data_IF_672079536080
#
_entry.id   IF_672079536080
#
_cell.length_a   1.000
_cell.length_b   1.000
_cell.length_c   1.000
_cell.angle_alpha   90.00
_cell.angle_beta   90.00
_cell.angle_gamma   90.00
#
_symmetry.space_group_name_H-M   'P 1'
#
loop_
_entity.id
_entity.type
_entity.pdbx_description
1 polymer ?
#
# COMPACT_ATOMS: atom_id res chain seq x y z
N UNK A 1 -24.25 33.88 5.43
CA UNK A 1 -24.77 32.67 4.53
C UNK A 1 -23.69 32.81 3.61
N UNK A 2 -22.65 32.18 3.72
CA UNK A 2 -21.73 31.84 2.59
C UNK A 2 -22.13 30.82 1.80
N UNK A 3 -22.41 30.94 0.59
CA UNK A 3 -22.98 30.06 -0.81
C UNK A 3 -21.96 29.17 -0.70
N UNK A 4 -21.60 27.89 -0.47
CA UNK A 4 -20.63 26.99 -1.18
C UNK A 4 -20.93 26.94 -2.85
N UNK A 5 -19.68 27.45 -3.22
CA UNK A 5 -19.35 27.38 -4.53
C UNK A 5 -20.18 26.20 -4.91
N UNK A 6 -20.85 26.25 -5.92
CA UNK A 6 -21.17 24.88 -6.50
C UNK A 6 -20.10 24.88 -7.23
N UNK A 7 -19.72 22.66 -6.88
CA UNK A 7 -18.47 22.56 -7.82
C UNK A 7 -19.16 21.93 -9.28
N UNK A 8 -17.92 22.82 -10.11
CA UNK A 8 -17.99 23.38 -11.67
C UNK A 8 -18.44 21.48 -11.40
N UNK A 9 -19.51 21.72 -12.78
CA UNK A 9 -20.35 20.67 -13.73
C UNK A 9 -18.98 19.49 -14.00
N UNK A 10 -19.89 17.97 -13.79
CA UNK A 10 -18.69 16.68 -13.68
C UNK A 10 -17.68 16.99 -14.60
N UNK A 11 -16.48 17.12 -14.21
CA UNK A 11 -14.92 17.18 -15.36
C UNK A 11 -14.91 15.81 -15.17
N UNK A 12 -14.65 15.35 -16.64
CA UNK A 12 -14.52 14.26 -17.18
C UNK A 12 -14.02 13.19 -16.80
N UNK A 13 -14.42 11.85 -15.91
CA UNK A 13 -13.69 10.90 -14.90
C UNK A 13 -12.33 10.46 -16.15
N UNK A 14 -11.19 10.61 -15.73
CA UNK A 14 -9.87 10.58 -16.40
C UNK A 14 -8.98 9.67 -15.73
N UNK A 15 -9.02 8.22 -16.45
CA UNK A 15 -8.26 7.37 -15.63
C UNK A 15 -7.33 7.05 -15.89
N UNK A 16 -6.08 7.11 -15.47
CA UNK A 16 -4.52 6.27 -16.19
C UNK A 16 -4.01 5.11 -15.32
N UNK A 17 -3.43 4.06 -15.89
CA UNK A 17 -3.39 3.42 -15.60
C UNK A 17 -1.80 3.20 -16.06
N UNK A 18 -0.72 2.76 -14.95
CA UNK A 18 0.57 2.86 -15.35
C UNK A 18 0.71 1.51 -14.87
N UNK A 19 1.52 0.44 -15.01
CA UNK A 19 1.45 -0.64 -14.94
C UNK A 19 3.07 -0.49 -14.61
N UNK A 20 3.28 -1.19 -13.27
CA UNK A 20 5.01 -1.39 -12.63
C UNK A 20 4.79 -2.68 -12.61
N UNK A 21 6.09 -2.94 -12.27
CA UNK A 21 7.09 -4.63 -11.77
C UNK A 21 6.40 -5.06 -11.43
N UNK A 22 5.94 -6.22 -11.95
CA UNK A 22 5.00 -7.70 -11.20
C UNK A 22 5.85 -8.01 -9.90
N UNK A 23 5.11 -7.90 -8.80
CA UNK A 23 5.80 -8.22 -7.73
C UNK A 23 7.07 -9.52 -7.39
N UNK A 24 6.62 -10.78 -8.11
CA UNK A 24 7.37 -12.15 -8.63
C UNK A 24 8.37 -11.63 -8.98
N UNK A 25 8.83 -10.41 -9.80
CA UNK A 25 10.16 -9.82 -10.19
C UNK A 25 10.84 -8.93 -9.23
N UNK A 26 10.44 -8.65 -8.34
CA UNK A 26 10.46 -7.57 -7.53
C UNK A 26 12.04 -8.53 -6.67
N UNK A 27 13.43 -8.22 -6.82
CA UNK A 27 14.48 -8.49 -6.09
C UNK A 27 14.75 -7.47 -4.98
N UNK A 28 15.49 -7.68 -3.49
CA UNK A 28 16.32 -6.75 -2.89
C UNK A 28 16.70 -5.40 -3.73
N UNK A 29 17.59 -5.84 -4.73
CA UNK A 29 18.31 -4.53 -5.49
C UNK A 29 17.85 -3.86 -6.76
N UNK A 30 16.70 -4.27 -6.75
CA UNK A 30 15.70 -3.55 -7.72
C UNK A 30 14.48 -2.72 -6.73
N UNK A 31 14.04 -3.11 -5.47
CA UNK A 31 13.27 -2.52 -4.55
C UNK A 31 13.60 -0.44 -4.15
N UNK A 32 14.65 -0.37 -4.37
CA UNK A 32 15.03 1.14 -4.39
C UNK A 32 14.48 1.91 -5.74
N UNK A 33 15.01 1.43 -6.71
CA UNK A 33 14.58 2.01 -8.44
C UNK A 33 12.66 1.76 -8.36
N UNK A 34 12.46 0.96 -7.82
CA UNK A 34 10.74 0.52 -7.92
C UNK A 34 10.20 1.65 -7.33
N UNK A 35 11.03 2.15 -6.38
CA UNK A 35 10.13 2.85 -5.16
C UNK A 35 10.69 4.69 -5.46
N UNK A 36 11.83 4.78 -6.04
CA UNK A 36 11.85 5.98 -6.91
C UNK A 36 10.97 6.21 -8.04
N UNK A 37 10.42 5.26 -9.09
CA UNK A 37 9.59 5.20 -9.99
C UNK A 37 8.42 5.50 -9.27
N UNK A 38 7.77 5.20 -8.70
CA UNK A 38 6.48 5.09 -8.08
C UNK A 38 6.45 6.77 -7.30
N UNK A 39 7.74 7.34 -7.00
CA UNK A 39 7.87 8.42 -6.58
C UNK A 39 7.59 9.77 -7.41
N UNK A 40 8.19 9.25 -8.96
CA UNK A 40 8.15 10.29 -10.09
C UNK A 40 7.12 9.82 -10.53
N UNK A 41 6.28 8.93 -10.71
CA UNK A 41 4.45 8.76 -10.84
C UNK A 41 3.93 9.80 -10.50
N UNK A 42 3.91 9.44 -9.14
CA UNK A 42 3.03 10.09 -8.20
C UNK A 42 3.48 11.78 -8.11
N UNK A 43 4.33 12.48 -8.30
CA UNK A 43 5.01 13.88 -8.96
C UNK A 43 4.45 14.63 -9.90
N UNK A 44 4.17 13.02 -11.09
CA UNK A 44 3.90 13.73 -12.48
C UNK A 44 2.12 13.41 -12.44
N UNK A 45 1.81 12.69 -11.53
CA UNK A 45 0.16 12.56 -11.37
C UNK A 45 -0.26 13.87 -10.81
N UNK A 46 0.65 14.18 -9.59
CA UNK A 46 0.07 15.68 -8.87
C UNK A 46 -0.13 16.82 -9.65
N UNK A 47 0.39 16.92 -11.29
CA UNK A 47 0.49 18.05 -11.88
C UNK A 47 -0.92 17.68 -12.82
N UNK A 48 -1.13 16.78 -12.95
CA UNK A 48 -2.51 15.93 -14.06
C UNK A 48 -3.86 15.95 -13.63
N UNK A 49 -3.29 15.87 -12.02
CA UNK A 49 -4.86 15.13 -11.14
C UNK A 49 -5.56 17.03 -11.25
N UNK A 50 -7.09 16.76 -10.95
CA UNK A 50 -7.22 17.99 -10.26
C UNK A 50 -7.38 18.11 -8.73
N UNK A 51 -7.70 19.44 -8.22
CA UNK A 51 -7.88 18.85 -6.74
C UNK A 51 -8.72 18.19 -6.52
N UNK A 52 -9.19 17.27 -5.03
CA UNK A 52 -9.87 15.92 -4.78
C UNK A 52 -9.47 14.61 -5.73
N UNK A 53 -8.70 14.74 -7.14
CA UNK A 53 -8.23 13.53 -7.44
C UNK A 53 -7.33 12.53 -6.98
N UNK A 54 -7.84 11.75 -7.32
CA UNK A 54 -7.36 10.35 -6.45
C UNK A 54 -5.53 9.72 -7.49
N UNK A 55 -4.69 9.66 -6.72
CA UNK A 55 -3.78 8.84 -7.06
C UNK A 55 -3.96 7.57 -6.30
N UNK A 56 -3.87 6.17 -6.97
CA UNK A 56 -3.84 4.79 -5.93
C UNK A 56 -2.38 4.18 -6.67
N UNK A 57 -1.98 3.55 -5.35
CA UNK A 57 -0.56 2.80 -5.60
C UNK A 57 -0.97 1.14 -4.98
N UNK A 58 -1.08 0.22 -5.94
CA UNK A 58 -1.40 -0.60 -5.79
C UNK A 58 -0.08 -1.68 -5.11
N UNK A 59 0.09 -2.34 -4.14
CA UNK A 59 1.25 -3.20 -4.13
C UNK A 59 1.03 -3.90 -2.96
N UNK A 60 2.40 -4.75 -2.53
CA UNK A 60 2.33 -5.72 -1.79
C UNK A 60 3.58 -6.13 -1.22
N UNK A 61 3.87 -6.39 0.00
CA UNK A 61 5.29 -6.53 0.98
C UNK A 61 5.49 -7.91 0.59
N UNK A 62 6.83 -7.78 0.16
CA UNK A 62 7.93 -8.62 -0.29
C UNK A 62 8.86 -9.37 0.91
N UNK A 63 9.45 -10.83 0.60
CA UNK A 63 10.04 -11.72 1.96
C UNK A 63 11.09 -11.97 0.65
N UNK A 64 12.42 -11.71 0.96
CA UNK A 64 13.48 -12.13 0.27
C UNK A 64 13.64 -13.70 0.74
N UNK A 65 15.05 -14.16 -0.41
CA UNK A 65 14.84 -15.83 0.19
C UNK A 65 16.05 -15.61 1.60
N UNK A 66 16.29 -14.61 2.22
CA UNK A 66 16.50 -14.74 3.43
C UNK A 66 15.33 -14.93 4.60
N UNK A 67 14.80 -14.84 4.40
CA UNK A 67 13.08 -14.63 4.85
C UNK A 67 12.96 -13.29 5.82
N UNK A 68 13.90 -12.20 5.04
CA UNK A 68 13.17 -10.59 5.57
C UNK A 68 12.49 -10.03 4.93
N UNK A 69 11.47 -8.98 5.82
CA UNK A 69 10.48 -8.65 5.29
C UNK A 69 11.06 -7.36 4.86
N UNK A 70 10.36 -7.27 3.58
CA UNK A 70 10.35 -5.77 3.14
C UNK A 70 9.19 -4.73 2.82
N UNK A 71 8.69 -3.95 3.69
CA UNK A 71 7.24 -3.46 4.17
C UNK A 71 7.26 -2.62 2.41
N UNK A 72 7.20 -3.12 1.35
CA UNK A 72 7.26 -2.18 0.15
C UNK A 72 6.33 -1.23 0.26
N UNK A 73 4.78 -1.12 1.03
CA UNK A 73 3.40 -0.75 1.15
C UNK A 73 4.25 0.98 1.84
N UNK A 74 4.82 0.55 3.26
CA UNK A 74 4.87 1.66 3.92
C UNK A 74 6.17 2.55 3.17
N UNK A 75 7.21 1.73 2.94
CA UNK A 75 8.32 2.32 2.37
C UNK A 75 7.67 3.33 0.97
N UNK A 76 6.36 3.01 0.39
CA UNK A 76 6.32 4.05 -0.67
C UNK A 76 5.34 5.22 -0.19
N UNK A 77 4.54 4.76 0.96
CA UNK A 77 3.87 6.01 1.55
C UNK A 77 5.10 6.86 2.50
N UNK A 78 6.16 6.44 2.69
CA UNK A 78 6.78 7.60 3.56
C UNK A 78 7.69 8.23 2.68
N UNK A 79 7.89 7.72 1.79
CA UNK A 79 8.87 7.95 0.39
C UNK A 79 7.87 9.45 -0.89
N UNK A 80 6.04 8.99 -0.90
CA UNK A 80 5.86 9.94 -1.46
C UNK A 80 5.64 11.27 -0.15
N UNK A 81 5.06 10.70 0.95
CA UNK A 81 4.96 11.74 2.06
C UNK A 81 6.12 12.79 2.12
N UNK A 82 7.42 12.05 1.97
CA UNK A 82 8.23 12.71 2.42
C UNK A 82 8.89 13.53 0.59
N UNK A 83 8.93 13.18 -0.35
CA UNK A 83 9.02 14.26 -1.53
C UNK A 83 7.57 14.75 -1.62
N UNK A 84 6.26 14.78 -1.71
CA UNK A 84 5.29 15.66 -2.33
C UNK A 84 4.71 16.51 -0.74
N UNK A 85 4.49 15.61 0.51
CA UNK A 85 4.16 15.99 1.15
C UNK A 85 2.83 16.45 1.57
N UNK A 86 2.19 15.94 2.84
CA UNK A 86 0.71 15.97 2.59
C UNK A 86 -0.19 17.18 2.64
N UNK A 87 0.07 18.02 2.56
CA UNK A 87 -0.65 19.53 1.85
C UNK A 87 -0.92 19.41 0.59
N UNK A 88 -0.40 18.44 -0.02
CA UNK A 88 -0.44 18.39 -1.45
C UNK A 88 -1.16 17.15 -2.07
N UNK A 89 -0.21 15.90 -1.51
CA UNK A 89 -0.80 14.52 -2.20
C UNK A 89 -1.02 14.12 -0.48
N UNK A 90 -2.17 14.00 -0.05
CA UNK A 90 -2.47 13.34 1.44
C UNK A 90 -3.22 11.73 1.40
N UNK A 91 -2.37 10.88 2.13
CA UNK A 91 -3.16 9.60 2.24
C UNK A 91 -4.71 9.86 2.96
N UNK A 92 -5.67 9.23 2.43
CA UNK A 92 -6.71 9.16 2.66
C UNK A 92 -7.60 8.05 3.39
N UNK A 93 -6.95 7.04 2.46
CA UNK A 93 -7.13 5.68 2.96
C UNK A 93 -6.56 4.43 2.50
N UNK A 94 -5.57 3.35 3.44
CA UNK A 94 -5.06 2.02 3.10
C UNK A 94 -5.97 1.42 2.59
N UNK A 95 -5.88 0.59 1.74
CA UNK A 95 -7.45 -0.63 1.99
C UNK A 95 -6.38 -2.09 1.54
N UNK A 96 -6.71 -2.83 2.44
CA UNK A 96 -6.29 -4.59 2.62
C UNK A 96 -6.94 -4.80 2.33
N UNK A 97 -6.79 -5.98 1.20
CA UNK A 97 -7.23 -6.90 0.06
C UNK A 97 -7.15 -8.04 0.40
N UNK A 98 -7.26 -9.52 1.07
CA UNK A 98 -7.00 -10.60 0.95
C UNK A 98 -7.32 -11.93 0.36
N UNK A 99 -6.87 -12.52 -0.69
CA UNK A 99 -7.71 -13.48 -1.10
C UNK A 99 -8.95 -14.11 -0.42
N UNK A 100 -9.68 -14.72 -0.92
CA UNK A 100 -10.39 -15.65 -0.67
C UNK A 100 -9.89 -17.07 0.14
N UNK A 101 -10.06 -17.45 1.28
CA UNK A 101 -9.78 -18.72 1.90
C UNK A 101 -8.61 -18.13 2.68
N UNK A 102 -7.67 -17.12 2.60
CA UNK A 102 -6.93 -16.79 3.67
C UNK A 102 -7.25 -15.28 4.59
N UNK A 103 -8.55 -15.22 4.46
CA UNK A 103 -9.44 -14.38 5.49
C UNK A 103 -10.08 -14.92 6.90
N UNK A 104 -9.32 -14.12 7.85
CA UNK A 104 -9.74 -15.17 9.02
C UNK A 104 -11.63 -15.37 9.12
N UNK A 105 -12.11 -16.50 9.53
CA UNK A 105 -13.29 -16.69 9.26
C UNK A 105 -14.05 -15.99 10.88
N UNK A 106 -14.46 -14.49 10.40
CA UNK A 106 -15.21 -13.83 11.21
C UNK A 106 -16.50 -14.81 12.01
N UNK A 107 -16.96 -15.55 11.64
CA UNK A 107 -18.65 -16.57 12.20
C UNK A 107 -17.68 -17.22 13.36
N UNK A 108 -16.60 -17.08 13.13
CA UNK A 108 -16.27 -17.94 14.42
C UNK A 108 -16.09 -17.23 15.75
N UNK A 109 -16.70 -17.73 16.59
CA UNK A 109 -16.37 -16.99 17.54
C UNK A 109 -15.16 -17.43 18.69
N UNK A 110 -14.03 -16.38 18.74
CA UNK A 110 -13.18 -16.42 19.41
C UNK A 110 -12.98 -16.49 20.89
N UNK A 111 -13.64 -17.45 21.33
CA UNK A 111 -13.51 -17.91 23.14
C UNK A 111 -12.79 -17.38 23.97
N UNK A 112 -12.32 -17.18 24.89
CA UNK A 112 -10.73 -17.10 25.92
C UNK A 112 -10.16 -18.21 25.84
N UNK A 113 -11.19 -19.87 25.90
CA UNK A 113 -10.67 -21.01 25.96
C UNK A 113 -10.60 -21.41 24.62
N UNK A 114 -11.16 -20.85 23.24
CA UNK A 114 -10.49 -21.37 22.02
C UNK A 114 -8.91 -20.59 21.52
N UNK A 115 -8.77 -19.11 22.04
CA UNK A 115 -7.65 -18.23 21.92
C UNK A 115 -6.19 -19.35 21.52
N UNK A 116 -6.00 -19.54 20.71
CA UNK A 116 -4.73 -20.07 20.44
C UNK A 116 -3.69 -18.56 20.83
N UNK A 117 -3.15 -18.32 21.28
CA UNK A 117 -2.39 -16.92 21.49
C UNK A 117 -1.07 -17.21 20.22
N UNK A 118 -0.94 -15.49 19.29
CA UNK A 118 0.12 -15.90 18.69
C UNK A 118 1.07 -15.95 19.21
N UNK A 119 2.22 -16.99 19.01
CA UNK A 119 3.20 -16.93 19.58
C UNK A 119 4.43 -16.21 18.78
N UNK A 120 4.97 -14.99 19.22
CA UNK A 120 6.22 -14.55 18.82
C UNK A 120 7.71 -15.34 19.13
N UNK A 121 7.64 -15.79 18.01
CA UNK A 121 9.17 -16.78 17.76
C UNK A 121 9.67 -15.60 17.68
N UNK A 122 10.40 -15.06 18.79
CA UNK A 122 11.82 -14.50 18.75
C UNK A 122 12.86 -15.53 19.02
N UNK A 123 13.65 -15.78 17.55
CA UNK A 123 14.47 -16.30 17.70
C UNK A 123 14.45 -18.05 16.98
N UNK A 124 13.66 -18.04 16.27
CA UNK A 124 14.23 -19.16 15.28
C UNK A 124 15.75 -19.37 15.05
N UNK A 125 15.44 -20.76 15.20
CA UNK A 125 17.21 -21.41 14.85
C UNK A 125 17.14 -21.26 13.35
N UNK A 126 17.96 -21.15 12.33
CA UNK A 126 18.34 -21.30 10.76
C UNK A 126 17.35 -22.54 10.47
N UNK A 127 17.63 -23.38 11.08
CA UNK A 127 17.42 -24.61 10.61
C UNK A 127 15.63 -24.80 10.70
N UNK A 128 14.84 -24.21 11.47
CA UNK A 128 13.24 -23.71 11.29
C UNK A 128 12.62 -22.97 10.61
N UNK A 129 13.67 -21.86 10.03
CA UNK A 129 13.09 -20.41 9.56
C UNK A 129 12.47 -20.75 7.77
N UNK A 130 12.53 -21.86 7.10
CA UNK A 130 11.55 -22.78 5.90
C UNK A 130 10.41 -23.03 6.68
N UNK A 131 10.13 -23.35 7.61
CA UNK A 131 9.16 -24.92 7.83
C UNK A 131 7.59 -23.34 8.74
N UNK A 132 8.10 -22.04 8.73
CA UNK A 132 7.12 -20.73 9.45
C UNK A 132 6.87 -19.83 8.70
N UNK A 133 7.37 -19.69 7.54
CA UNK A 133 7.28 -18.31 6.55
C UNK A 133 5.51 -19.01 6.09
N UNK A 134 4.57 -17.79 6.75
CA UNK A 134 3.57 -17.53 6.39
C UNK A 134 3.52 -16.67 5.25
N UNK A 135 2.79 -17.20 4.09
CA UNK A 135 2.60 -16.84 3.03
C UNK A 135 2.19 -14.91 2.88
N UNK A 136 2.66 -13.92 2.06
CA UNK A 136 2.32 -12.69 2.02
C UNK A 136 1.35 -12.53 1.32
N UNK A 137 0.14 -12.49 1.38
CA UNK A 137 -1.00 -13.09 0.44
C UNK A 137 -2.00 -11.65 0.30
N UNK A 138 -1.42 -10.82 1.20
CA UNK A 138 -2.16 -9.32 1.25
C UNK A 138 -2.01 -8.38 0.03
N UNK A 139 -2.79 -8.20 -0.81
CA UNK A 139 -2.58 -6.41 -1.20
C UNK A 139 -2.95 -5.11 -1.11
N UNK A 140 -2.43 -4.28 -0.94
CA UNK A 140 -2.32 -2.99 -0.28
C UNK A 140 -3.04 -1.80 -0.94
N UNK A 141 -3.21 -1.19 -0.70
CA UNK A 141 -3.66 -0.56 -1.74
C UNK A 141 -3.87 1.20 -1.13
N UNK A 142 -2.82 2.19 -1.66
CA UNK A 142 -3.07 3.13 -0.73
C UNK A 142 -3.59 4.30 -1.77
N UNK A 143 -4.46 4.94 -1.05
CA UNK A 143 -5.12 5.90 -1.67
C UNK A 143 -5.00 7.02 -1.37
N UNK A 144 -4.30 8.22 -2.50
CA UNK A 144 -4.00 9.55 -1.90
C UNK A 144 -4.87 10.21 -2.73
N UNK A 145 -5.17 11.38 -1.87
CA UNK A 145 -6.28 12.86 -2.54
C UNK A 145 -5.49 13.84 -2.92
N UNK A 146 -5.34 14.71 -4.21
CA UNK A 146 -4.78 15.92 -4.00
C UNK A 146 -5.53 17.30 -3.20
N UNK A 147 -4.79 18.01 -3.05
CA UNK A 147 -5.13 18.68 -1.93
C UNK A 147 -5.23 19.94 -1.93
N UNK A 148 -4.63 20.20 -2.72
CA UNK A 148 -3.39 21.63 -3.19
C UNK A 148 -2.79 21.59 -4.36
N UNK A 149 -3.48 22.86 -4.86
CA UNK A 149 -2.24 23.18 -6.01
C UNK A 149 -0.57 22.47 -6.22
N UNK A 150 0.24 22.29 -6.97
CA UNK A 150 1.39 22.12 -6.88
C UNK A 150 2.28 22.76 -6.21
#
# INVERSE_FOLDING_TARGET
MIRKAALPYPAPLTVRVVTHIPHHFLTPDSIPLYRENVVQIAQDSVNKLAVGGMFIVGTQDYRDDEGKLWPISMLIMEDVNRHIGEKILKLKEMVVTVPEGYAKDRSKPISFDTYEPEVCLLDIDEAQKHEIDVPIVHAIYLVFMKMGPP
#
